data_IF_384511565595
#
_entry.id   IF_384511565595
#
_cell.length_a   1.000
_cell.length_b   1.000
_cell.length_c   1.000
_cell.angle_alpha   90.00
_cell.angle_beta   90.00
_cell.angle_gamma   90.00
#
_symmetry.space_group_name_H-M   'P 1'
#
loop_
_entity.id
_entity.type
_entity.pdbx_description
1 polymer ?
#
# COMPACT_ATOMS: atom_id res chain seq x y z
N UNK A 1 14.88 15.14 -15.26
CA UNK A 1 15.19 13.56 -15.17
C UNK A 1 13.78 12.94 -14.64
N UNK A 2 13.54 13.34 -13.02
CA UNK A 2 12.02 12.82 -12.43
C UNK A 2 10.88 13.67 -13.35
N UNK A 3 11.20 14.48 -13.85
CA UNK A 3 9.56 15.00 -15.06
C UNK A 3 9.49 14.21 -15.84
N UNK A 4 10.70 13.64 -16.85
CA UNK A 4 10.11 13.03 -17.85
C UNK A 4 9.56 11.51 -17.17
N UNK A 5 10.23 11.22 -16.41
CA UNK A 5 9.51 9.54 -15.78
C UNK A 5 8.28 9.88 -15.19
N UNK A 6 8.11 10.70 -14.73
CA UNK A 6 6.48 10.95 -14.57
C UNK A 6 5.71 10.96 -15.55
N UNK A 7 5.96 11.94 -16.86
CA UNK A 7 5.16 12.14 -17.99
C UNK A 7 5.07 10.63 -18.75
N UNK A 8 6.15 9.81 -18.69
CA UNK A 8 5.96 8.77 -19.01
C UNK A 8 5.23 7.47 -18.33
N UNK A 9 4.98 7.48 -17.10
CA UNK A 9 4.23 6.79 -16.70
C UNK A 9 2.65 7.57 -16.30
N UNK A 10 2.42 9.04 -16.98
CA UNK A 10 0.95 8.82 -17.06
C UNK A 10 0.41 9.05 -18.14
N UNK A 11 1.28 8.44 -19.67
CA UNK A 11 1.06 8.11 -20.57
C UNK A 11 0.48 6.63 -20.52
N UNK A 12 0.96 5.95 -19.58
CA UNK A 12 0.61 4.65 -19.67
C UNK A 12 -0.76 4.09 -19.32
N UNK A 13 -1.18 2.65 -19.85
CA UNK A 13 -2.56 2.23 -19.41
C UNK A 13 -2.82 2.27 -18.14
N UNK A 14 -3.98 1.88 -17.21
CA UNK A 14 -4.25 1.61 -16.17
C UNK A 14 -3.11 0.26 -15.71
N UNK A 15 -3.50 -0.54 -16.35
CA UNK A 15 -3.19 -1.83 -16.39
C UNK A 15 -1.48 -1.83 -16.30
N UNK A 16 -0.62 -1.34 -17.20
CA UNK A 16 0.24 -0.82 -17.44
C UNK A 16 0.81 -0.25 -15.92
N UNK A 17 0.33 0.67 -16.00
CA UNK A 17 0.66 1.42 -14.48
C UNK A 17 0.60 0.62 -12.92
N UNK A 18 -0.38 -0.57 -13.08
CA UNK A 18 -0.78 -1.40 -11.85
C UNK A 18 0.67 -1.98 -11.85
N UNK A 19 1.52 -2.72 -13.03
CA UNK A 19 2.55 -3.43 -13.23
C UNK A 19 3.11 -2.61 -12.51
N UNK A 20 4.23 -1.36 -13.26
CA UNK A 20 4.81 -0.47 -12.92
C UNK A 20 4.93 -0.61 -11.44
N UNK A 21 3.89 -0.01 -10.77
CA UNK A 21 3.55 0.20 -9.44
C UNK A 21 4.21 -0.94 -8.50
N UNK A 22 3.18 -2.03 -9.24
CA UNK A 22 3.97 -3.51 -8.46
C UNK A 22 5.46 -3.88 -8.25
N UNK A 23 6.16 -3.36 -9.75
CA UNK A 23 7.30 -3.59 -9.61
C UNK A 23 8.46 -2.76 -8.86
N UNK A 24 7.65 -1.06 -8.88
CA UNK A 24 8.14 -0.46 -7.65
C UNK A 24 8.35 -1.07 -6.43
N UNK A 25 7.07 -1.26 -5.97
CA UNK A 25 6.86 -1.73 -4.98
C UNK A 25 7.57 -3.07 -4.13
N UNK A 26 7.93 -3.67 -4.87
CA UNK A 26 9.00 -5.14 -4.75
C UNK A 26 10.05 -4.84 -4.54
N UNK A 27 10.50 -3.59 -5.61
CA UNK A 27 11.83 -3.11 -5.56
C UNK A 27 12.46 -1.94 -4.06
N UNK A 28 11.26 -1.67 -3.57
CA UNK A 28 11.52 -1.13 -2.69
C UNK A 28 12.42 -2.02 -1.25
N UNK A 29 13.21 -1.37 -0.25
CA UNK A 29 14.16 -1.93 1.04
C UNK A 29 13.19 -1.19 1.81
N UNK A 30 13.19 -1.81 3.14
CA UNK A 30 12.92 -1.38 4.24
C UNK A 30 14.07 0.36 4.26
N UNK A 31 15.03 0.82 4.26
CA UNK A 31 15.51 1.60 4.65
C UNK A 31 15.31 2.64 3.04
N UNK A 32 14.82 2.18 2.33
CA UNK A 32 14.18 3.46 1.13
C UNK A 32 12.81 4.38 1.78
N UNK A 33 12.10 3.54 2.84
CA UNK A 33 11.20 4.32 3.48
C UNK A 33 10.98 4.74 4.59
N UNK A 34 11.73 5.76 4.88
CA UNK A 34 12.66 5.90 6.45
C UNK A 34 10.90 6.18 7.05
N UNK A 35 10.67 5.63 8.02
CA UNK A 35 9.47 5.52 8.99
C UNK A 35 9.83 6.50 10.30
N UNK A 36 9.06 7.60 10.26
CA UNK A 36 9.41 8.01 11.31
C UNK A 36 9.55 7.02 12.59
N UNK A 37 9.51 7.72 13.97
CA UNK A 37 9.42 6.78 15.15
C UNK A 37 7.99 6.77 15.54
N UNK A 38 7.22 8.05 15.68
CA UNK A 38 5.74 7.66 15.41
C UNK A 38 5.69 6.71 14.77
N UNK A 39 5.61 6.51 13.43
CA UNK A 39 4.99 6.01 12.46
C UNK A 39 5.60 4.22 12.56
N UNK A 40 6.45 3.83 13.16
CA UNK A 40 7.08 2.90 13.44
C UNK A 40 5.82 2.41 14.62
N UNK A 41 5.55 3.11 16.20
CA UNK A 41 5.15 3.01 17.20
C UNK A 41 3.23 2.51 16.96
N UNK A 42 3.08 3.50 15.53
CA UNK A 42 1.45 3.26 15.13
C UNK A 42 1.54 1.61 14.57
N UNK A 43 2.91 1.40 13.46
CA UNK A 43 2.80 0.00 12.86
C UNK A 43 2.75 -0.94 14.30
N UNK A 44 3.51 -0.60 15.20
CA UNK A 44 3.49 -1.97 16.27
C UNK A 44 2.78 -2.08 17.09
N UNK A 45 1.45 -0.99 17.46
CA UNK A 45 0.62 -0.95 18.21
C UNK A 45 -0.75 -1.73 17.53
N UNK A 46 -0.70 -1.57 16.07
CA UNK A 46 -1.27 -2.03 15.19
C UNK A 46 -1.19 -3.38 14.81
N UNK A 47 0.49 -4.54 14.95
CA UNK A 47 0.30 -5.47 14.81
C UNK A 47 0.50 -6.60 16.38
N UNK A 48 0.17 -5.60 17.44
CA UNK A 48 0.04 -6.63 18.43
C UNK A 48 -1.35 -6.77 18.99
N UNK A 49 -2.24 -5.78 18.61
CA UNK A 49 -3.31 -5.68 18.44
C UNK A 49 -4.40 -6.34 17.70
N UNK A 50 -3.38 -6.98 16.37
CA UNK A 50 -3.73 -7.99 15.29
C UNK A 50 -3.43 -9.15 16.00
N UNK A 51 -2.19 -9.60 16.35
CA UNK A 51 -1.71 -10.85 17.03
C UNK A 51 -2.80 -11.36 18.34
N UNK A 52 -3.52 -10.43 19.38
CA UNK A 52 -3.92 -9.93 19.97
C UNK A 52 -5.48 -10.61 19.73
N UNK A 53 -5.14 -10.78 18.83
CA UNK A 53 -7.37 -10.81 17.82
C UNK A 53 -8.35 -9.60 18.29
N UNK A 54 -8.06 -8.58 18.80
CA UNK A 54 -9.18 -7.91 18.99
C UNK A 54 -8.96 -6.34 17.94
N UNK A 55 -9.47 -7.40 16.90
CA UNK A 55 -9.17 -6.20 15.74
C UNK A 55 -10.85 -6.92 14.72
N UNK A 56 -11.38 -5.57 14.47
CA UNK A 56 -11.89 -6.66 13.22
C UNK A 56 -11.39 -7.04 12.11
N UNK A 57 -11.63 -8.37 11.96
CA UNK A 57 -10.65 -8.39 10.60
C UNK A 57 -11.92 -8.61 9.35
N UNK A 58 -11.49 -7.94 7.67
CA UNK A 58 -11.99 -8.48 6.81
C UNK A 58 -11.15 -9.17 5.90
N UNK A 59 -12.38 -10.55 5.77
CA UNK A 59 -12.21 -10.79 3.87
C UNK A 59 -11.78 -10.08 3.05
N UNK A 60 -11.21 -10.58 1.79
CA UNK A 60 -11.01 -9.59 0.65
C UNK A 60 -12.86 -9.68 0.20
N UNK A 61 -13.16 -10.56 -0.04
CA UNK A 61 -15.18 -10.82 -0.14
C UNK A 61 -15.63 -9.14 0.35
N UNK A 62 -15.72 -9.34 1.73
CA UNK A 62 -16.65 -8.61 2.24
C UNK A 62 -16.04 -7.20 2.36
N UNK A 63 -15.53 -6.18 2.37
CA UNK A 63 -14.73 -5.28 1.99
C UNK A 63 -15.08 -4.95 0.14
N UNK A 64 -15.24 -5.73 -0.55
CA UNK A 64 -15.41 -5.98 -2.13
C UNK A 64 -16.68 -5.67 -2.13
N UNK A 65 -17.33 -6.49 -1.18
CA UNK A 65 -18.94 -6.36 -1.01
C UNK A 65 -19.51 -4.94 -0.44
N UNK A 66 -18.58 -4.48 0.32
CA UNK A 66 -19.24 -2.70 1.05
C UNK A 66 -18.56 -2.26 -0.02
N UNK A 67 -17.79 -1.83 -0.40
CA UNK A 67 -17.22 -0.99 -1.60
C UNK A 67 -17.93 -0.95 -3.10
N UNK A 68 -18.87 -2.26 -3.16
CA UNK A 68 -19.87 -1.60 -4.49
C UNK A 68 -21.14 -1.29 -3.85
N UNK A 69 -21.02 -0.40 -3.19
CA UNK A 69 -22.48 0.16 -2.71
C UNK A 69 -22.26 1.43 -2.58
N UNK A 70 -22.28 1.86 -4.17
CA UNK A 70 -22.64 3.50 -4.08
C UNK A 70 -24.21 3.53 -5.12
#
# INVERSE_FOLDING_TARGET
MRDQLIKELKELTPEDKLVATEILWDSLKEEDVPLSETQLNIIREREEQYKLGNQKLFTWDEVKKSAGKE
#
